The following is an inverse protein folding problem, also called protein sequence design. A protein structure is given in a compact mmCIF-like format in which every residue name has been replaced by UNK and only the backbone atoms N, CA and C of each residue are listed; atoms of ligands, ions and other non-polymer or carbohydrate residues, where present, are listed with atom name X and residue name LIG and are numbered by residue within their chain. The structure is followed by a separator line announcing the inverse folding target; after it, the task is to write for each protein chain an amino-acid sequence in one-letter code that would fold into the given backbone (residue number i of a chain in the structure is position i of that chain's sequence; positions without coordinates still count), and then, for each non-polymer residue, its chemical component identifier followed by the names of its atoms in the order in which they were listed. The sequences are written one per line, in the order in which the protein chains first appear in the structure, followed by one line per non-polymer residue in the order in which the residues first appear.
data_IF_538984189809
#
_entry.id   IF_538984189809
#
_cell.length_a   1.000
_cell.length_b   1.000
_cell.length_c   1.000
_cell.angle_alpha   90.00
_cell.angle_beta   90.00
_cell.angle_gamma   90.00
#
_symmetry.space_group_name_H-M   'P 1'
#
loop_
_entity.id
_entity.type
_entity.pdbx_description
1 polymer ?
#
# COMPACT_ATOMS: atom_id res chain seq x y z
N UNK A 1 -7.50 -10.80 -4.81
CA UNK A 1 -6.37 -11.24 -3.86
C UNK A 1 -5.02 -11.15 -4.38
N UNK A 2 -5.05 -11.07 -6.01
CA UNK A 2 -3.43 -10.95 -6.42
C UNK A 2 -2.61 -9.33 -5.67
N UNK A 3 -3.02 -8.40 -5.52
CA UNK A 3 -2.84 -7.30 -5.16
C UNK A 3 -2.15 -7.26 -3.56
N UNK A 4 -2.57 -8.13 -3.10
CA UNK A 4 -2.80 -8.55 -1.37
C UNK A 4 -1.18 -9.89 -1.58
N UNK A 5 -1.46 -10.90 -2.34
CA UNK A 5 0.10 -11.29 -2.25
C UNK A 5 1.21 -11.01 -3.08
N UNK A 6 0.87 -9.76 -3.82
CA UNK A 6 1.79 -8.82 -4.63
C UNK A 6 2.78 -8.02 -3.12
N UNK A 7 1.61 -7.36 -2.81
CA UNK A 7 2.27 -7.11 -1.05
C UNK A 7 2.94 -7.84 -0.20
N UNK A 8 2.63 -9.03 -0.51
CA UNK A 8 3.18 -9.91 0.69
C UNK A 8 4.88 -9.95 0.26
N UNK A 9 4.42 -10.34 -1.10
CA UNK A 9 6.18 -10.49 -1.84
C UNK A 9 7.26 -9.36 -2.27
N UNK A 10 6.51 -8.01 -2.40
CA UNK A 10 6.89 -7.20 -2.01
C UNK A 10 7.59 -7.21 -0.90
N UNK A 11 6.84 -7.19 0.34
CA UNK A 11 7.53 -6.84 1.55
C UNK A 11 8.77 -8.14 1.92
N UNK A 12 8.25 -9.37 1.53
CA UNK A 12 9.88 -10.15 1.21
C UNK A 12 11.08 -9.69 0.60
N UNK A 13 10.81 -9.47 -0.75
CA UNK A 13 12.00 -8.92 -1.69
C UNK A 13 12.70 -7.39 -0.48
N UNK A 14 11.83 -6.69 -0.23
CA UNK A 14 12.41 -5.72 0.69
C UNK A 14 12.95 -6.17 1.77
N UNK A 15 12.62 -6.83 2.53
CA UNK A 15 13.15 -7.34 4.04
C UNK A 15 14.60 -8.24 3.08
N UNK A 16 14.83 -8.82 2.37
CA UNK A 16 15.96 -9.50 1.78
C UNK A 16 16.73 -9.13 1.36
N UNK A 17 16.97 -7.87 0.83
CA UNK A 17 17.51 -6.56 -0.28
C UNK A 17 18.82 -5.93 0.59
N UNK A 18 19.71 -6.54 0.37
CA UNK A 18 20.86 -6.06 0.92
C UNK A 18 21.77 -4.87 0.12
N UNK A 19 21.26 -3.94 -1.05
CA UNK A 19 21.66 -3.05 -1.50
C UNK A 19 20.48 -2.42 -0.91
N UNK A 20 20.68 -0.75 -0.52
CA UNK A 20 20.07 -0.17 -0.28
C UNK A 20 19.10 0.60 -1.74
N UNK A 21 19.82 0.76 -2.76
CA UNK A 21 19.12 0.92 -4.08
C UNK A 21 17.62 0.15 -4.18
N UNK A 22 18.00 -1.60 -3.91
CA UNK A 22 16.54 -2.20 -3.67
C UNK A 22 15.93 -2.53 -3.11
N UNK A 23 15.89 -1.77 -1.91
CA UNK A 23 15.11 -1.44 -0.91
C UNK A 23 14.75 -0.36 -1.39
N UNK A 24 14.61 0.91 -1.62
CA UNK A 24 14.26 1.95 -1.93
C UNK A 24 13.02 1.68 -3.32
N UNK A 25 13.44 0.68 -4.34
CA UNK A 25 13.07 -0.02 -5.16
C UNK A 25 11.85 -0.40 -4.78
N UNK A 26 11.60 -1.51 -3.48
CA UNK A 26 10.82 -2.44 -3.47
C UNK A 26 9.79 -1.61 -2.44
N UNK A 27 10.57 -0.35 -1.77
CA UNK A 27 9.23 0.62 -0.82
C UNK A 27 8.40 1.29 -1.49
N UNK A 28 8.85 1.88 -3.17
CA UNK A 28 8.43 2.08 -3.66
C UNK A 28 7.27 1.14 -4.52
N UNK A 29 7.29 0.53 -4.85
CA UNK A 29 6.80 -0.65 -5.26
C UNK A 29 4.92 -1.14 -4.03
N UNK A 30 5.98 -0.95 -3.03
CA UNK A 30 4.65 -1.31 -1.89
C UNK A 30 4.02 0.13 -2.27
N UNK A 31 4.25 0.93 -1.73
CA UNK A 31 3.34 2.19 -1.82
C UNK A 31 2.45 2.09 -2.90
N UNK A 32 3.03 1.61 -4.07
CA UNK A 32 2.03 1.92 -4.91
C UNK A 32 1.18 1.06 -5.06
N UNK A 33 1.27 -0.43 -4.30
CA UNK A 33 0.30 -1.42 -4.54
C UNK A 33 -0.65 -1.07 -2.93
N UNK A 34 -0.08 -0.22 -2.19
CA UNK A 34 -1.06 0.15 -1.20
C UNK A 34 -1.59 1.03 -1.24
N UNK A 35 -1.68 1.71 -1.73
CA UNK A 35 -2.68 2.97 -2.73
C UNK A 35 -3.50 2.74 -3.73
N UNK A 36 -3.65 1.62 -4.47
CA UNK A 36 -4.33 0.31 -4.88
C UNK A 36 -5.23 -0.38 -4.21
N UNK A 37 -4.53 -0.72 -2.93
CA UNK A 37 -5.34 -1.77 -2.06
C UNK A 37 -6.48 -0.72 -1.60
N UNK A 38 -5.91 0.45 -1.34
CA UNK A 38 -6.56 1.61 -0.37
C UNK A 38 -7.94 1.48 -1.21
N UNK A 39 -7.92 2.28 -2.60
CA UNK A 39 -8.91 2.60 -3.33
C UNK A 39 -9.97 1.22 -3.55
N UNK A 40 -9.40 0.41 -3.84
CA UNK A 40 -10.20 -0.75 -3.90
C UNK A 40 -11.27 -1.01 -2.61
N UNK A 41 -10.61 -0.55 -1.37
CA UNK A 41 -11.32 -0.94 0.10
C UNK A 41 -12.41 0.44 0.14
N UNK A 42 -12.22 1.48 -0.34
CA UNK A 42 -12.91 2.59 -0.04
C UNK A 42 -14.09 2.56 -1.49
N UNK A 43 -13.71 1.61 -2.55
CA UNK A 43 -14.82 1.74 -3.57
C UNK A 43 -15.84 0.48 -2.66
N UNK A 44 -15.28 -0.83 -2.21
CA UNK A 44 -16.04 -1.64 -1.88
C UNK A 44 -17.09 -1.52 -0.94
N UNK A 45 -16.60 0.03 0.07
CA UNK A 45 -17.31 0.50 1.01
C UNK A 45 -18.06 1.64 0.73
N UNK A 46 -18.25 1.68 -0.34
CA UNK A 46 -18.80 3.16 -1.15
C UNK A 46 -18.33 4.28 -0.64
N UNK A 47 -17.24 4.23 -0.43
CA UNK A 47 -16.65 5.88 0.44
C UNK A 47 -16.93 7.07 -0.56
N UNK A 48 -17.31 8.56 0.22
CA UNK A 48 -17.46 9.72 -0.50
C UNK A 48 -15.73 9.88 -0.28
N UNK A 49 -15.48 11.04 -1.09
CA UNK A 49 -13.79 11.98 -0.99
C UNK A 49 -13.76 12.58 0.16
N UNK A 50 -14.75 12.66 0.97
CA UNK A 50 -14.92 13.35 2.33
C UNK A 50 -14.23 12.12 3.36
N UNK A 51 -15.22 11.30 3.45
CA UNK A 51 -14.96 10.06 4.33
C UNK A 51 -13.46 9.36 4.22
N UNK A 52 -12.96 9.08 2.78
CA UNK A 52 -11.58 9.09 2.74
C UNK A 52 -10.71 9.94 3.06
N UNK A 53 -10.57 11.18 3.20
CA UNK A 53 -10.12 12.12 3.82
C UNK A 53 -9.90 11.90 5.49
N UNK A 54 -11.09 11.88 6.00
CA UNK A 54 -11.46 11.59 7.43
C UNK A 54 -10.58 10.38 8.08
N UNK A 55 -10.78 8.97 7.13
CA UNK A 55 -9.79 7.83 7.90
C UNK A 55 -8.05 8.06 7.33
N UNK A 56 -8.24 8.90 6.37
CA UNK A 56 -6.74 9.10 5.78
C UNK A 56 -6.06 9.77 6.99
N UNK A 57 -6.63 10.97 7.94
CA UNK A 57 -6.67 11.48 8.95
C UNK A 57 -6.38 10.66 10.23
N UNK A 58 -7.30 10.15 10.47
CA UNK A 58 -7.34 9.30 11.31
C UNK A 58 -6.41 8.22 11.67
N UNK A 59 -5.60 7.53 10.26
CA UNK A 59 -4.80 6.59 10.16
C UNK A 59 -3.33 7.33 10.44
N UNK A 60 -3.10 8.36 10.14
CA UNK A 60 -1.60 9.21 9.96
C UNK A 60 -1.36 9.46 11.45
N UNK A 61 -2.31 9.93 12.27
CA UNK A 61 -2.47 10.25 14.50
C UNK A 61 -1.22 9.54 14.31
#
# INVERSE_FOLDING_TARGET
MALVENMLELQKKHHYARMDRDKELYERQIKMVDAQIDRLVYELYGLTEEEVKVVKESVIR
#
